data_IF_975546011363
#
_entry.id   IF_975546011363
#
_cell.length_a   1.000
_cell.length_b   1.000
_cell.length_c   1.000
_cell.angle_alpha   90.00
_cell.angle_beta   90.00
_cell.angle_gamma   90.00
#
_symmetry.space_group_name_H-M   'P 1'
#
loop_
_entity.id
_entity.type
_entity.pdbx_description
1 polymer ?
#
# COMPACT_ATOMS: atom_id res chain seq x y z
N UNK A 1 -12.43 47.44 12.33
CA UNK A 1 -13.20 46.73 11.56
C UNK A 1 -12.48 46.23 10.59
N UNK A 2 -11.53 45.40 10.84
CA UNK A 2 -10.72 44.79 9.38
C UNK A 2 -10.63 43.21 9.91
N UNK A 3 -10.79 42.94 8.47
CA UNK A 3 -10.51 41.43 7.84
C UNK A 3 -9.03 40.93 7.47
N UNK A 4 -8.50 39.98 8.45
CA UNK A 4 -7.40 39.21 7.77
C UNK A 4 -7.72 37.80 7.53
N UNK A 5 -8.38 37.73 6.71
CA UNK A 5 -8.63 36.09 6.50
C UNK A 5 -7.58 35.39 6.03
N UNK A 6 -6.75 34.91 7.13
CA UNK A 6 -5.86 34.09 6.98
C UNK A 6 -5.58 32.55 6.72
N UNK A 7 -6.74 32.49 5.29
CA UNK A 7 -6.46 31.85 4.23
C UNK A 7 -4.91 31.80 3.62
N UNK A 8 -4.20 31.84 4.18
CA UNK A 8 -2.73 31.90 4.08
C UNK A 8 -2.63 30.61 3.00
N UNK A 9 -3.27 30.31 1.89
CA UNK A 9 -2.34 28.79 1.05
C UNK A 9 -1.09 28.66 1.25
N UNK A 10 -1.74 27.41 2.31
CA UNK A 10 -0.63 26.46 2.41
C UNK A 10 -1.28 25.12 1.32
N UNK A 11 -1.04 25.53 -0.02
CA UNK A 11 -0.97 24.95 -0.91
C UNK A 11 -0.13 23.74 -0.76
N UNK A 12 -0.75 22.76 0.41
CA UNK A 12 -0.05 21.44 -0.05
C UNK A 12 -0.28 20.88 -0.90
N UNK A 13 0.62 20.99 -2.04
CA UNK A 13 1.31 20.15 -3.00
C UNK A 13 1.35 18.61 -2.08
N UNK A 14 -0.09 17.90 -2.36
CA UNK A 14 -0.90 16.47 -2.52
C UNK A 14 0.36 15.66 -3.10
N UNK A 15 1.77 15.92 -2.68
CA UNK A 15 2.32 14.87 -2.96
C UNK A 15 1.59 13.43 -2.00
N UNK A 16 1.27 12.67 -2.66
CA UNK A 16 0.69 11.51 -1.95
C UNK A 16 1.47 11.14 -0.74
N UNK A 17 1.66 10.96 0.71
CA UNK A 17 2.41 10.74 1.59
C UNK A 17 2.42 9.18 1.47
N UNK A 18 4.00 9.26 1.43
CA UNK A 18 4.92 7.84 1.03
C UNK A 18 4.35 6.46 1.34
N UNK A 19 3.79 6.58 2.38
CA UNK A 19 2.48 5.37 2.97
C UNK A 19 1.40 5.52 1.85
N UNK A 20 1.11 6.33 1.85
CA UNK A 20 -0.27 6.01 0.67
C UNK A 20 0.49 5.26 -0.83
N UNK A 21 1.22 6.16 -1.00
CA UNK A 21 1.56 5.43 -2.76
C UNK A 21 2.01 3.97 -2.05
N UNK A 22 2.98 3.64 -0.81
CA UNK A 22 3.37 2.00 -0.79
C UNK A 22 1.93 1.49 -0.90
N UNK A 23 0.56 1.69 0.51
CA UNK A 23 -0.35 0.99 0.41
C UNK A 23 -1.03 0.92 -0.88
N UNK A 24 -1.08 1.73 -1.91
CA UNK A 24 -1.76 2.04 -3.16
C UNK A 24 -0.91 0.43 -4.16
N UNK A 25 0.52 0.90 -4.09
CA UNK A 25 1.35 -0.13 -4.36
C UNK A 25 1.37 -1.56 -4.38
N UNK A 26 1.10 -2.11 -2.67
CA UNK A 26 0.85 -3.19 -2.44
C UNK A 26 -0.78 -3.68 -2.45
N UNK A 27 -1.85 -2.96 -2.69
CA UNK A 27 -3.13 -3.29 -3.16
C UNK A 27 -3.14 -3.58 -4.53
N UNK A 28 -2.73 -2.80 -5.62
CA UNK A 28 -2.38 -3.47 -7.00
C UNK A 28 -2.10 -4.21 -7.22
N UNK A 29 -1.18 -4.71 -6.69
CA UNK A 29 -0.37 -5.94 -6.64
C UNK A 29 -1.00 -7.21 -5.88
N UNK A 30 -2.04 -6.69 -4.89
CA UNK A 30 -2.91 -7.77 -4.25
C UNK A 30 -3.92 -8.08 -5.14
N UNK A 31 -4.58 -7.42 -5.96
CA UNK A 31 -5.57 -7.19 -7.14
C UNK A 31 -4.90 -7.73 -8.02
N UNK A 32 -3.60 -7.70 -8.70
CA UNK A 32 -3.28 -8.47 -9.35
C UNK A 32 -2.95 -9.55 -9.40
N UNK A 33 -2.32 -10.07 -7.98
CA UNK A 33 -2.73 -11.49 -7.58
C UNK A 33 -3.81 -12.34 -7.52
N UNK A 34 -4.81 -11.64 -6.99
CA UNK A 34 -6.08 -12.16 -6.84
C UNK A 34 -6.80 -12.17 -8.12
N UNK A 35 -6.48 -11.53 -9.36
CA UNK A 35 -6.87 -11.70 -10.41
C UNK A 35 -5.89 -13.07 -11.51
N UNK A 36 -5.09 -12.70 -11.66
CA UNK A 36 -3.85 -13.93 -12.21
C UNK A 36 -3.42 -15.20 -11.58
N UNK A 37 -3.37 -15.10 -10.17
CA UNK A 37 -3.37 -16.19 -9.16
C UNK A 37 -1.78 -16.94 -10.01
N UNK A 38 -0.74 -16.29 -10.10
CA UNK A 38 0.21 -16.34 -10.75
C UNK A 38 1.50 -16.05 -9.16
N UNK A 39 2.24 -17.27 -9.20
CA UNK A 39 3.38 -17.56 -8.22
C UNK A 39 4.05 -16.14 -7.66
N UNK A 40 4.41 -15.44 -9.42
CA UNK A 40 5.08 -14.38 -9.34
C UNK A 40 4.42 -12.83 -9.38
N UNK A 41 3.04 -12.72 -9.41
CA UNK A 41 2.64 -11.70 -8.50
C UNK A 41 2.56 -11.89 -7.00
N UNK A 42 2.79 -13.32 -6.53
CA UNK A 42 2.77 -13.53 -5.24
C UNK A 42 4.24 -12.83 -4.93
N UNK A 43 5.23 -13.36 -5.66
CA UNK A 43 6.71 -12.95 -5.09
C UNK A 43 7.27 -11.33 -5.18
N UNK A 44 6.56 -10.44 -5.77
CA UNK A 44 6.16 -8.95 -6.78
C UNK A 44 5.91 -8.53 -5.08
N UNK A 45 4.54 -9.25 -4.63
CA UNK A 45 3.74 -8.28 -3.77
C UNK A 45 4.71 -8.95 -2.23
N UNK A 46 5.22 -10.26 -1.80
CA UNK A 46 6.63 -10.67 -0.93
C UNK A 46 7.12 -9.46 -1.15
N UNK A 47 7.81 -9.13 -2.14
CA UNK A 47 9.19 -7.84 -2.11
C UNK A 47 8.41 -6.72 -1.84
N UNK A 48 7.24 -6.01 -2.53
CA UNK A 48 7.22 -4.64 -1.69
C UNK A 48 6.91 -4.52 -0.60
N UNK A 49 5.93 -5.52 -0.06
CA UNK A 49 5.71 -6.02 1.31
C UNK A 49 7.22 -5.94 2.31
N UNK A 50 8.15 -6.79 2.18
CA UNK A 50 9.22 -6.54 2.95
C UNK A 50 10.03 -5.54 2.82
N UNK A 51 9.90 -4.23 1.69
CA UNK A 51 11.01 -3.09 1.36
C UNK A 51 10.32 -1.85 2.24
N UNK A 52 8.62 -2.67 2.18
CA UNK A 52 7.66 -1.23 3.08
C UNK A 52 7.72 -1.71 4.63
N UNK A 53 8.34 -2.89 4.94
CA UNK A 53 9.02 -3.37 6.52
C UNK A 53 9.83 -2.20 6.66
N UNK A 54 10.60 -2.64 5.93
CA UNK A 54 12.13 -2.61 6.56
C UNK A 54 12.25 -0.55 6.44
N UNK A 55 11.54 0.42 5.64
CA UNK A 55 11.01 1.65 5.30
C UNK A 55 10.36 1.79 6.79
N UNK A 56 9.48 1.14 7.47
CA UNK A 56 8.74 1.96 8.58
C UNK A 56 7.38 2.57 8.31
N UNK A 57 7.30 1.77 6.72
CA UNK A 57 5.74 1.82 6.10
C UNK A 57 4.83 1.22 6.26
N UNK A 58 5.36 -0.03 6.66
CA UNK A 58 4.16 -1.23 6.87
C UNK A 58 4.16 -1.33 8.51
N UNK A 59 3.02 -2.13 8.56
CA UNK A 59 3.33 -2.57 10.11
C UNK A 59 3.47 -3.99 10.24
N UNK A 60 3.27 -4.42 11.64
CA UNK A 60 3.60 -6.00 11.55
C UNK A 60 2.47 -6.67 11.40
N UNK A 61 1.28 -6.00 11.41
CA UNK A 61 0.00 -6.63 11.86
C UNK A 61 -0.10 -6.44 10.02
N UNK A 62 0.27 -5.15 9.34
CA UNK A 62 -0.06 -5.08 7.57
C UNK A 62 1.01 -6.67 6.96
N UNK A 63 1.73 -7.22 7.61
CA UNK A 63 2.38 -8.44 7.00
C UNK A 63 1.71 -9.30 7.54
N UNK A 64 1.25 -9.47 8.21
CA UNK A 64 -0.16 -10.52 9.10
C UNK A 64 -1.00 -11.14 7.81
N UNK A 65 -1.40 -9.77 7.98
CA UNK A 65 -2.92 -9.93 6.71
C UNK A 65 -2.82 -10.48 5.33
N UNK A 66 -1.29 -9.95 4.91
CA UNK A 66 -0.56 -9.98 3.78
C UNK A 66 0.18 -11.37 3.71
N UNK A 67 0.65 -12.01 4.57
CA UNK A 67 0.93 -13.51 4.95
C UNK A 67 -0.10 -14.47 4.66
N UNK A 68 -1.33 -13.96 5.50
CA UNK A 68 -3.09 -15.11 5.40
C UNK A 68 -3.39 -14.77 4.04
N UNK A 69 -2.68 -13.65 3.63
CA UNK A 69 -3.81 -13.72 1.85
C UNK A 69 -2.66 -14.84 0.87
N UNK A 70 -1.92 -14.97 1.45
CA UNK A 70 -0.71 -15.55 0.23
C UNK A 70 -0.69 -17.12 1.12
N UNK A 71 -0.90 -17.38 2.04
CA UNK A 71 -1.68 -18.10 2.67
C UNK A 71 -2.61 -19.43 2.20
N UNK A 72 -3.66 -18.03 2.16
CA UNK A 72 -4.98 -18.62 1.52
C UNK A 72 -4.53 -19.06 0.14
N UNK A 73 -5.05 -20.98 -0.44
CA UNK A 73 -4.87 -20.85 -1.65
C UNK A 73 -5.67 -20.24 -2.42
N UNK A 74 -5.63 -19.48 -3.53
CA UNK A 74 -6.63 -19.00 -4.57
C UNK A 74 -7.48 -20.21 -4.90
N UNK A 75 -8.40 -20.48 -4.80
CA UNK A 75 -9.05 -22.32 -5.28
C UNK A 75 -8.93 -21.68 -6.79
N UNK A 76 -8.32 -22.86 -7.19
CA UNK A 76 -8.41 -22.98 -8.86
C UNK A 76 -9.39 -23.26 -8.81
N UNK A 77 -10.61 -22.50 -10.03
CA UNK A 77 -11.58 -22.93 -11.05
C UNK A 77 -10.75 -23.45 -12.11
#
# INVERSE_FOLDING_TARGET
>A
MQTEHLISSLSKASTPSRNLLIIAMIGTALIGYQVHKTQDARGRLVGLASLAQVQGDLTASDLDVLAQILATPTPSN
#
